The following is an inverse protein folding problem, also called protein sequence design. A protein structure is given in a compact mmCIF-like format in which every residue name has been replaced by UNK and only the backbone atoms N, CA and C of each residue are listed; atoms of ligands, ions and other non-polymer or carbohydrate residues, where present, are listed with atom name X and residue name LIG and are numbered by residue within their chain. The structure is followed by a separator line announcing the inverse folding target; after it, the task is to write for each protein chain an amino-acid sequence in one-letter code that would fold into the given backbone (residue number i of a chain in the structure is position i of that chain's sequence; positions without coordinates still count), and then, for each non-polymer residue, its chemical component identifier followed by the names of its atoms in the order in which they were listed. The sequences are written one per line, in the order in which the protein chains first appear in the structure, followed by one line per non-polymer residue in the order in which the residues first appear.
data_IF_289163042031
#
_entry.id   IF_289163042031
#
_cell.length_a   1.000
_cell.length_b   1.000
_cell.length_c   1.000
_cell.angle_alpha   90.00
_cell.angle_beta   90.00
_cell.angle_gamma   90.00
#
_symmetry.space_group_name_H-M   'P 1'
#
loop_
_entity.id
_entity.type
_entity.pdbx_description
1 polymer ?
#
# COMPACT_ATOMS: atom_id res chain seq x y z
N UNK A 1 2.33 -7.05 -10.57
CA UNK A 1 2.63 -5.67 -9.69
C UNK A 1 3.54 -4.82 -10.86
N UNK A 2 4.88 -5.51 -10.86
CA UNK A 2 5.95 -4.49 -11.12
C UNK A 2 5.58 -4.37 -12.53
N UNK A 3 5.70 -4.87 -13.42
CA UNK A 3 4.89 -4.80 -14.73
C UNK A 3 3.68 -3.45 -14.79
N UNK A 4 2.99 -4.31 -14.08
CA UNK A 4 2.10 -2.72 -14.05
C UNK A 4 1.88 -1.48 -13.64
N UNK A 5 3.16 -1.30 -11.95
CA UNK A 5 3.32 0.21 -12.00
C UNK A 5 4.05 0.77 -13.14
N UNK A 6 5.06 -0.15 -14.00
CA UNK A 6 5.79 0.81 -15.00
C UNK A 6 5.10 1.21 -16.09
N UNK A 7 4.12 0.29 -16.03
CA UNK A 7 3.34 0.45 -17.82
C UNK A 7 1.82 1.13 -17.65
N UNK A 8 1.46 1.03 -16.54
CA UNK A 8 0.06 1.71 -16.44
C UNK A 8 0.34 2.90 -14.95
N UNK A 9 1.41 3.25 -14.35
CA UNK A 9 1.90 4.34 -13.97
C UNK A 9 1.42 5.56 -14.29
N UNK A 10 0.96 6.71 -13.47
CA UNK A 10 0.07 8.04 -13.75
C UNK A 10 0.88 8.49 -14.53
N UNK A 11 2.71 8.16 -14.37
CA UNK A 11 3.48 8.82 -15.08
C UNK A 11 3.51 8.63 -16.75
N UNK A 12 3.55 7.50 -17.03
CA UNK A 12 3.11 6.70 -18.35
C UNK A 12 1.88 7.52 -18.98
N UNK A 13 1.17 7.74 -18.50
CA UNK A 13 -0.13 8.43 -18.61
C UNK A 13 -0.07 9.88 -19.03
N UNK A 14 0.86 10.56 -18.44
CA UNK A 14 1.31 12.22 -19.35
C UNK A 14 2.17 11.86 -20.49
N UNK A 15 2.63 10.41 -20.54
CA UNK A 15 3.74 10.51 -22.15
C UNK A 15 2.79 11.01 -23.09
N UNK A 16 3.22 11.77 -24.33
CA UNK A 16 2.64 11.84 -25.81
C UNK A 16 3.06 10.09 -25.99
N UNK A 17 2.17 9.76 -26.71
CA UNK A 17 1.96 8.28 -27.51
C UNK A 17 3.32 7.51 -28.11
N UNK A 18 4.17 8.24 -28.70
CA UNK A 18 5.37 8.09 -28.98
C UNK A 18 6.35 8.12 -27.99
N UNK A 19 6.26 9.22 -27.20
CA UNK A 19 6.75 8.94 -26.00
C UNK A 19 6.79 7.65 -25.23
N UNK A 20 5.49 7.05 -24.85
CA UNK A 20 4.69 5.79 -24.35
C UNK A 20 5.63 4.53 -24.94
N UNK A 21 5.58 4.64 -26.68
CA UNK A 21 6.22 3.42 -27.57
C UNK A 21 7.38 3.29 -26.59
N UNK A 22 8.12 4.29 -27.03
CA UNK A 22 10.20 4.24 -26.62
C UNK A 22 10.33 3.99 -25.40
N UNK A 23 9.25 4.15 -23.94
CA UNK A 23 9.25 3.96 -22.73
C UNK A 23 9.04 2.47 -22.16
N UNK A 24 8.25 2.50 -23.26
CA UNK A 24 7.77 0.54 -23.44
C UNK A 24 9.10 -0.34 -23.79
N UNK A 25 9.98 0.01 -24.83
CA UNK A 25 10.90 -0.71 -25.55
C UNK A 25 11.83 -0.53 -24.27
N UNK A 26 12.54 0.21 -24.03
CA UNK A 26 13.30 0.63 -22.89
C UNK A 26 13.09 -0.02 -21.67
N UNK A 27 12.05 0.13 -21.28
CA UNK A 27 11.27 -0.74 -19.78
C UNK A 27 11.63 -1.99 -20.26
N UNK A 28 10.91 -2.88 -21.15
CA UNK A 28 11.50 -4.16 -21.29
C UNK A 28 12.79 -4.90 -20.70
N UNK A 29 13.41 -4.11 -21.29
CA UNK A 29 15.57 -4.49 -21.31
C UNK A 29 15.57 -4.05 -19.42
N UNK A 30 14.98 -3.09 -18.79
CA UNK A 30 15.77 -2.83 -17.88
C UNK A 30 14.39 -3.67 -17.05
N UNK A 31 13.52 -4.18 -17.03
CA UNK A 31 12.46 -5.11 -16.20
C UNK A 31 13.08 -6.14 -15.47
N UNK A 32 13.32 -7.18 -16.61
CA UNK A 32 14.64 -8.09 -16.72
C UNK A 32 15.63 -7.94 -15.43
N UNK A 33 16.68 -6.41 -15.52
CA UNK A 33 17.20 -6.51 -14.75
C UNK A 33 16.70 -6.20 -12.92
N UNK A 34 15.54 -5.51 -13.38
CA UNK A 34 14.85 -5.25 -11.88
C UNK A 34 14.16 -6.64 -11.27
N UNK A 35 13.70 -7.79 -11.77
CA UNK A 35 13.07 -8.29 -11.75
C UNK A 35 14.26 -9.38 -11.06
N UNK A 36 15.50 -9.91 -11.56
CA UNK A 36 16.69 -10.46 -11.29
C UNK A 36 16.92 -9.96 -9.78
N UNK A 37 16.87 -8.29 -9.71
CA UNK A 37 17.54 -7.72 -8.92
C UNK A 37 16.54 -8.08 -7.58
N UNK A 38 15.17 -7.97 -7.51
CA UNK A 38 14.38 -8.61 -6.56
C UNK A 38 14.41 -10.08 -6.39
N UNK A 39 14.76 -11.07 -6.97
CA UNK A 39 14.84 -12.31 -6.88
C UNK A 39 16.09 -12.55 -5.77
N UNK A 40 16.79 -11.69 -6.24
CA UNK A 40 18.23 -11.69 -4.92
C UNK A 40 18.28 -11.10 -3.56
N UNK A 41 17.04 -10.74 -4.05
CA UNK A 41 16.73 -9.82 -2.44
C UNK A 41 15.58 -10.79 -1.62
N UNK A 42 14.96 -11.93 -2.17
CA UNK A 42 14.47 -12.89 -1.43
C UNK A 42 12.89 -12.68 -2.50
N UNK A 43 12.55 -12.13 -3.38
CA UNK A 43 11.95 -11.89 -4.38
C UNK A 43 10.76 -11.35 -3.64
N UNK A 44 9.71 -10.61 -4.62
CA UNK A 44 8.99 -9.73 -4.22
C UNK A 44 7.56 -10.53 -3.59
N UNK A 45 8.14 -11.97 -3.21
CA UNK A 45 6.94 -12.44 -2.02
C UNK A 45 7.41 -12.32 -0.62
N UNK A 46 8.38 -12.01 -0.41
CA UNK A 46 8.87 -10.95 1.45
C UNK A 46 7.85 -9.98 1.24
N UNK A 47 7.69 -9.13 0.39
CA UNK A 47 7.25 -7.87 0.63
C UNK A 47 5.58 -8.27 0.75
N UNK A 48 5.00 -8.94 0.09
CA UNK A 48 3.34 -9.48 0.15
C UNK A 48 3.14 -10.62 1.30
N UNK A 49 4.32 -10.91 1.86
CA UNK A 49 3.78 -11.72 2.89
C UNK A 49 3.37 -10.91 4.21
N UNK A 50 5.28 -9.72 4.29
CA UNK A 50 4.79 -9.00 5.57
C UNK A 50 3.48 -8.38 5.18
N UNK A 51 3.03 -8.31 4.37
CA UNK A 51 1.86 -7.06 4.12
C UNK A 51 0.55 -7.79 4.83
N UNK A 52 0.75 -9.26 4.10
CA UNK A 52 -0.44 -10.43 4.74
C UNK A 52 -0.75 -10.65 5.90
N UNK A 53 0.84 -10.38 6.88
CA UNK A 53 1.08 -11.20 8.09
C UNK A 53 0.72 -9.61 9.04
N UNK A 54 1.02 -8.64 8.57
CA UNK A 54 0.50 -7.04 9.39
C UNK A 54 -0.76 -6.77 8.73
N UNK A 55 -1.69 -7.56 7.95
CA UNK A 55 -2.64 -7.20 7.56
C UNK A 55 -3.41 -8.04 9.05
N UNK A 56 -3.26 -9.40 8.95
CA UNK A 56 -3.31 -10.54 10.76
C UNK A 56 -3.18 -9.41 11.73
N UNK A 57 -2.22 -9.57 11.85
CA UNK A 57 -1.81 -8.82 13.24
C UNK A 57 -2.78 -7.86 13.30
N UNK A 58 -2.75 -6.91 12.39
CA UNK A 58 -3.88 -5.80 13.14
C UNK A 58 -5.08 -6.26 13.49
N UNK A 59 -5.95 -6.86 12.26
CA UNK A 59 -7.20 -7.29 13.02
C UNK A 59 -7.44 -8.02 13.61
N UNK A 60 -6.42 -9.04 14.28
CA UNK A 60 -6.13 -9.64 15.66
C UNK A 60 -5.97 -8.51 17.08
N UNK A 61 -5.31 -7.77 16.59
CA UNK A 61 -4.96 -6.76 17.40
C UNK A 61 -6.34 -5.82 17.91
N UNK A 62 -6.70 -5.41 16.70
CA UNK A 62 -8.44 -4.33 16.71
C UNK A 62 -9.27 -5.38 17.37
N UNK A 63 -9.68 -6.96 17.28
CA UNK A 63 -10.82 -7.25 17.91
C UNK A 63 -10.09 -7.95 19.12
N UNK A 64 -9.11 -8.30 19.88
CA UNK A 64 -8.61 -8.44 20.54
C UNK A 64 -8.52 -6.90 22.10
N UNK A 65 -8.82 -5.96 21.51
CA UNK A 65 -9.27 -4.48 22.46
C UNK A 65 -10.85 -4.30 22.94
N UNK A 66 -10.76 -4.87 24.20
CA UNK A 66 -12.17 -5.07 25.04
C UNK A 66 -12.80 -4.10 24.96
N UNK A 67 -11.78 -2.75 24.85
CA UNK A 67 -13.13 -1.54 24.84
C UNK A 67 -13.66 -1.07 23.70
N UNK A 68 -12.71 -1.54 22.33
CA UNK A 68 -13.60 -1.94 20.73
C UNK A 68 -14.36 -2.86 20.41
N UNK A 69 -13.37 -4.03 21.00
CA UNK A 69 -14.60 -5.38 19.94
C UNK A 69 -16.00 -5.56 21.07
N UNK A 70 -16.42 -4.83 21.92
CA UNK A 70 -17.56 -4.77 22.56
C UNK A 70 -18.72 -3.99 22.01
N UNK A 71 -17.93 -2.89 20.71
CA UNK A 71 -18.88 -2.19 20.14
C UNK A 71 -18.49 -2.16 18.74
N UNK A 72 -17.32 -2.73 18.35
CA UNK A 72 -17.28 -3.09 16.76
C UNK A 72 -16.56 -4.17 16.60
N UNK A 73 -16.83 -4.73 15.10
CA UNK A 73 -15.72 -5.99 14.79
C UNK A 73 -15.07 -5.64 13.92
N UNK A 74 -13.89 -5.34 13.55
CA UNK A 74 -13.09 -5.18 12.47
C UNK A 74 -12.43 -6.17 11.56
N UNK A 75 -12.32 -5.32 10.22
CA UNK A 75 -12.26 -6.29 9.05
C UNK A 75 -11.09 -5.52 8.37
N UNK A 76 -9.90 -6.28 8.33
CA UNK A 76 -8.61 -5.23 7.63
C UNK A 76 -8.56 -6.23 6.09
N UNK A 77 -8.54 -4.84 5.10
CA UNK A 77 -8.25 -5.28 3.94
C UNK A 77 -7.31 -4.47 3.00
N UNK A 78 -6.52 -5.21 2.35
CA UNK A 78 -5.13 -4.38 1.58
C UNK A 78 -5.88 -4.27 0.58
N UNK A 79 -5.35 -3.00 -0.34
CA UNK A 79 -5.65 -2.65 -1.34
C UNK A 79 -4.43 -2.13 -2.11
N UNK A 80 -4.14 -2.03 -3.34
CA UNK A 80 -2.92 -2.17 -3.88
C UNK A 80 -3.26 -1.17 -4.93
N UNK A 81 -2.17 0.55 -5.43
CA UNK A 81 -2.60 1.03 -6.36
C UNK A 81 -2.12 0.17 -7.56
N UNK A 82 -1.52 -1.04 -7.75
CA UNK A 82 -0.70 -1.64 -8.63
C UNK A 82 -1.17 -3.39 -8.87
N UNK A 83 -1.77 -4.21 -9.24
CA UNK A 83 -1.34 -5.60 -9.46
C UNK A 83 -2.93 -5.98 -8.35
N UNK A 84 -2.59 -6.98 -8.27
CA UNK A 84 -3.75 -7.86 -7.61
C UNK A 84 -4.32 -6.86 -6.36
N UNK A 85 -5.92 -7.24 -5.89
CA UNK A 85 -6.17 -6.88 -4.84
C UNK A 85 -5.99 -5.35 -5.03
N UNK A 86 -6.48 -4.86 -6.05
CA UNK A 86 -7.11 -3.51 -6.89
C UNK A 86 -8.13 -2.91 -5.76
N UNK A 87 -7.98 -1.23 -5.75
CA UNK A 87 -9.18 -0.46 -4.84
C UNK A 87 -10.38 -1.24 -5.11
N UNK A 88 -10.78 -1.29 -6.59
CA UNK A 88 -12.06 -1.55 -6.99
C UNK A 88 -12.38 -3.04 -6.19
N UNK A 89 -12.01 -4.15 -6.43
CA UNK A 89 -12.00 -4.76 -6.38
C UNK A 89 -12.12 -5.25 -3.98
N UNK A 90 -11.59 -4.77 -3.60
CA UNK A 90 -11.69 -3.81 -1.99
C UNK A 90 -12.78 -3.51 -1.76
N UNK A 91 -13.00 -2.43 -2.94
CA UNK A 91 -14.34 -1.84 -2.30
C UNK A 91 -15.22 -2.30 -2.53
N UNK A 92 -15.44 -2.97 -3.88
CA UNK A 92 -16.58 -4.19 -4.22
C UNK A 92 -16.87 -5.03 -2.74
N UNK A 93 -15.94 -5.65 -2.51
CA UNK A 93 -15.89 -6.75 -1.45
C UNK A 93 -16.59 -6.15 -0.57
N UNK A 94 -15.88 -4.88 0.26
CA UNK A 94 -16.27 -4.46 1.88
C UNK A 94 -17.81 -3.99 1.66
N UNK A 95 -18.32 -3.65 0.49
CA UNK A 95 -20.12 -3.32 0.11
C UNK A 95 -20.24 -4.32 0.25
N UNK A 96 -19.59 -5.39 -0.49
CA UNK A 96 -20.90 -7.19 -0.33
C UNK A 96 -21.38 -7.23 1.24
N UNK A 97 -19.86 -7.21 2.18
CA UNK A 97 -20.07 -7.42 3.39
C UNK A 97 -20.52 -6.06 4.12
N UNK A 98 -21.39 -5.43 3.53
CA UNK A 98 -22.55 -4.58 4.25
C UNK A 98 -21.62 -3.32 5.33
N UNK A 99 -20.36 -3.34 4.75
CA UNK A 99 -19.58 -2.49 5.50
C UNK A 99 -19.92 -1.07 5.47
N UNK A 100 -20.24 0.07 6.36
CA UNK A 100 -20.90 1.18 6.06
C UNK A 100 -19.61 2.10 6.63
N UNK A 101 -19.05 1.81 7.58
CA UNK A 101 -17.58 2.85 7.86
C UNK A 101 -16.16 1.91 7.48
N UNK A 102 -15.62 2.84 7.03
CA UNK A 102 -14.12 2.59 5.93
C UNK A 102 -12.72 3.53 6.93
N UNK A 103 -11.89 2.65 7.34
CA UNK A 103 -10.99 3.56 7.95
C UNK A 103 -10.06 3.57 7.09
N UNK A 104 -9.63 4.68 6.13
CA UNK A 104 -8.37 4.72 4.80
C UNK A 104 -7.39 5.09 5.66
N UNK A 105 -5.93 3.72 5.81
CA UNK A 105 -4.63 4.18 5.67
C UNK A 105 -3.82 4.32 5.29
N UNK A 106 -3.29 5.18 4.55
CA UNK A 106 -2.49 5.26 3.35
C UNK A 106 -1.05 4.45 3.98
N UNK A 107 0.18 3.26 3.59
CA UNK A 107 0.83 3.03 4.16
C UNK A 107 2.33 3.86 3.81
N UNK A 108 1.88 5.13 3.85
CA UNK A 108 3.36 6.33 4.10
C UNK A 108 3.14 7.03 5.08
N UNK A 109 3.97 7.17 5.67
CA UNK A 109 4.02 8.18 6.98
C UNK A 109 3.58 9.50 6.84
N UNK A 110 4.76 10.08 5.66
CA UNK A 110 4.31 11.18 5.59
C UNK A 110 3.12 11.51 4.38
N UNK A 111 2.54 12.33 4.36
CA UNK A 111 1.67 12.94 3.24
C UNK A 111 2.58 13.36 2.11
N UNK A 112 2.28 12.59 0.83
CA UNK A 112 3.23 13.92 -0.49
C UNK A 112 1.52 13.31 -1.63
N UNK A 113 1.54 14.67 -2.26
CA UNK A 113 0.57 13.95 -3.95
C UNK A 113 1.21 12.80 -4.58
N UNK A 114 2.17 12.75 -4.61
CA UNK A 114 2.59 11.62 -5.23
C UNK A 114 2.96 10.16 -4.61
N UNK A 115 2.11 9.79 -3.32
CA UNK A 115 1.87 8.70 -2.44
C UNK A 115 0.94 8.78 -1.94
N UNK A 116 0.16 9.43 -0.67
CA UNK A 116 -0.89 9.49 -0.45
C UNK A 116 -1.82 10.23 -0.96
N UNK A 117 -1.95 11.53 -1.71
CA UNK A 117 -2.88 11.68 -2.91
C UNK A 117 -3.15 10.97 -3.79
N UNK A 118 -2.38 10.21 -4.62
CA UNK A 118 -2.80 9.07 -5.25
C UNK A 118 -3.63 7.71 -5.02
N UNK A 119 -3.27 7.29 -3.73
CA UNK A 119 -3.66 6.28 -3.16
C UNK A 119 -5.17 6.90 -2.45
N UNK A 120 -5.52 8.02 -2.42
CA UNK A 120 -6.77 8.84 -2.06
C UNK A 120 -7.51 8.99 -3.89
N UNK A 121 -7.07 9.45 -4.79
CA UNK A 121 -7.96 9.22 -5.85
C UNK A 121 -8.14 8.10 -6.89
N UNK A 122 -6.99 6.86 -6.29
CA UNK A 122 -7.56 5.90 -6.52
C UNK A 122 -8.72 5.36 -5.99
N UNK A 123 -8.85 5.16 -4.28
CA UNK A 123 -9.88 4.87 -4.23
C UNK A 123 -11.23 5.28 -3.71
N UNK A 124 -11.15 7.10 -4.16
CA UNK A 124 -12.41 7.58 -4.37
C UNK A 124 -12.94 6.74 -5.70
N UNK A 125 -12.60 6.83 -7.26
CA UNK A 125 -12.51 6.49 -8.64
C UNK A 125 -13.43 4.96 -8.14
N UNK A 126 -12.74 4.20 -6.80
CA UNK A 126 -13.23 3.14 -6.52
C UNK A 126 -14.69 3.00 -5.92
N UNK A 127 -14.38 3.83 -5.12
CA UNK A 127 -16.17 4.01 -4.68
C UNK A 127 -17.31 4.40 -5.61
N UNK A 128 -17.10 5.32 -6.60
CA UNK A 128 -17.87 5.62 -7.80
C UNK A 128 -18.15 4.34 -9.16
N UNK A 129 -16.92 3.70 -8.93
CA UNK A 129 -17.26 3.01 -10.08
C UNK A 129 -17.83 1.52 -9.38
N UNK A 130 -18.04 1.31 -8.06
CA UNK A 130 -18.72 0.57 -7.62
C UNK A 130 -20.08 0.74 -7.04
N UNK A 131 -20.22 2.20 -6.92
CA UNK A 131 -21.68 3.19 -6.52
C UNK A 131 -21.76 2.83 -5.03
N UNK A 132 -20.53 2.69 -4.30
CA UNK A 132 -20.67 2.73 -2.65
C UNK A 132 -20.93 3.73 -1.77
N UNK A 133 -21.56 3.81 -0.46
CA UNK A 133 -21.58 5.13 0.10
C UNK A 133 -21.15 4.44 1.68
N UNK A 134 -19.87 4.84 1.96
CA UNK A 134 -19.15 4.79 3.19
C UNK A 134 -18.78 5.80 3.90
N UNK A 135 -19.25 5.68 5.07
CA UNK A 135 -18.38 6.93 6.01
C UNK A 135 -16.96 6.52 6.26
N UNK A 136 -16.08 7.77 5.44
CA UNK A 136 -14.91 7.17 5.26
C UNK A 136 -13.93 8.14 6.35
N UNK A 137 -13.07 7.22 7.10
CA UNK A 137 -12.43 7.97 8.09
C UNK A 137 -11.03 7.87 7.55
N UNK A 138 -9.90 9.07 7.12
CA UNK A 138 -8.32 8.82 6.92
C UNK A 138 -6.90 9.48 8.03
N UNK A 139 -6.33 8.06 8.02
CA UNK A 139 -5.33 8.35 8.84
C UNK A 139 -4.26 9.61 7.39
N UNK A 140 -4.51 10.54 7.72
CA UNK A 140 -3.45 11.25 6.83
C UNK A 140 -1.96 11.42 6.27
N UNK A 141 -1.66 11.06 7.95
CA UNK A 141 -0.62 10.92 7.94
C UNK A 141 -0.01 10.48 9.39
N UNK A 142 1.30 10.36 9.42
CA UNK A 142 1.71 9.89 11.49
C UNK A 142 3.11 9.32 11.65
N UNK A 143 3.73 10.24 10.47
CA UNK A 143 5.25 10.49 10.49
C UNK A 143 6.03 11.23 12.08
N UNK A 144 5.07 11.60 13.08
CA UNK A 144 5.62 11.93 14.15
C UNK A 144 4.65 11.49 15.17
N UNK A 145 4.40 10.03 14.59
CA UNK A 145 3.49 9.31 16.04
C UNK A 145 4.80 8.76 16.58
N UNK A 146 4.88 8.49 18.14
CA UNK A 146 5.85 8.32 18.89
C UNK A 146 6.37 6.90 18.27
N UNK A 147 5.46 6.18 18.03
CA UNK A 147 5.71 4.30 18.00
C UNK A 147 6.67 4.41 16.43
N UNK A 148 5.79 5.30 16.03
CA UNK A 148 6.90 5.21 14.57
C UNK A 148 7.78 5.90 14.61
N UNK A 149 8.19 6.90 14.99
CA UNK A 149 9.62 7.49 15.49
C UNK A 149 10.45 6.27 16.39
N UNK A 150 9.99 5.66 17.36
CA UNK A 150 10.77 4.91 17.60
C UNK A 150 10.82 3.59 16.82
N UNK A 151 10.12 2.99 16.61
CA UNK A 151 10.33 1.83 15.49
C UNK A 151 11.41 2.47 14.17
N UNK A 152 11.45 3.35 14.08
CA UNK A 152 12.38 3.82 12.87
C UNK A 152 14.02 3.94 13.67
N UNK A 153 14.14 4.03 15.04
CA UNK A 153 15.25 4.79 15.68
C UNK A 153 15.39 3.08 16.19
N UNK A 154 15.03 2.28 16.22
CA UNK A 154 15.59 0.82 16.78
C UNK A 154 15.97 0.32 15.36
N UNK A 155 15.51 0.44 14.03
CA UNK A 155 16.13 0.48 12.63
C UNK A 155 17.57 0.80 12.50
N UNK A 156 17.15 1.81 12.79
CA UNK A 156 18.69 2.54 12.52
C UNK A 156 19.83 2.07 13.71
N UNK A 157 19.59 1.52 14.74
CA UNK A 157 20.64 1.57 15.89
C UNK A 157 20.91 -0.50 15.64
N UNK A 158 20.09 -0.82 15.09
CA UNK A 158 20.12 -2.24 14.66
C UNK A 158 21.09 -2.86 13.20
N UNK A 159 20.50 -1.66 11.89
CA UNK A 159 21.52 -1.13 11.26
C UNK A 159 23.03 -0.89 11.35
N UNK A 160 23.16 0.01 12.32
CA UNK A 160 24.23 0.29 13.11
C UNK A 160 25.18 -0.62 13.66
N UNK A 161 24.33 -1.73 14.33
CA UNK A 161 25.17 -2.49 15.35
C UNK A 161 25.71 -3.64 14.40
N UNK A 162 25.92 -3.79 13.18
CA UNK A 162 25.94 -4.27 11.64
C UNK A 162 27.23 -4.10 11.57
N UNK A 163 27.64 -2.70 11.34
CA UNK A 163 28.50 -2.29 11.03
C UNK A 163 30.05 -2.68 11.90
N UNK A 164 31.09 -2.54 11.06
CA UNK A 164 32.39 -2.79 11.97
C UNK A 164 32.85 -1.62 13.11
N UNK A 165 33.17 -1.61 14.35
CA UNK A 165 33.57 -0.50 15.33
C UNK A 165 34.94 -0.33 14.56
N UNK A 166 35.25 0.96 14.35
CA UNK A 166 36.19 1.41 14.12
C UNK A 166 37.05 1.90 15.26
#
# INVERSE_FOLDING_TARGET
EVEDFFFNSRYVGVMSPFGRFFYKLRIRKELRNWLLGLEAMGGGAAYSRIRRDLRFMLEEHLNHQEHLAQKHLFSVFIANSYGDSSHEAVTSKIKEMGIEHVILIPMYPHFSQATTGVVLAHFQKAIEAVNAQFKVSLVHEYARHPQYVQALSDRIMEGLSRFPKH
#
